data_IF_148215084888
#
_entry.id   IF_148215084888
#
_cell.length_a   1.000
_cell.length_b   1.000
_cell.length_c   1.000
_cell.angle_alpha   90.00
_cell.angle_beta   90.00
_cell.angle_gamma   90.00
#
_symmetry.space_group_name_H-M   'P 1'
#
loop_
_entity.id
_entity.type
_entity.pdbx_description
1 polymer ?
#
# COMPACT_ATOMS: atom_id res chain seq x y z
N UNK A 1 -45.99 20.72 -3.65
CA UNK A 1 -44.66 20.33 -3.50
C UNK A 1 -44.09 21.07 -2.60
N UNK A 2 -43.64 20.17 -1.35
CA UNK A 2 -43.34 20.60 0.09
C UNK A 2 -41.36 20.82 -0.29
N UNK A 3 -40.86 22.12 0.27
CA UNK A 3 -39.74 22.48 0.22
C UNK A 3 -39.12 21.91 1.55
N UNK A 4 -38.27 20.98 1.28
CA UNK A 4 -37.30 20.41 2.89
C UNK A 4 -36.65 21.60 2.82
N UNK A 5 -36.53 22.16 4.47
CA UNK A 5 -36.10 23.06 5.19
C UNK A 5 -34.66 22.22 5.57
N UNK A 6 -33.10 22.11 4.48
CA UNK A 6 -32.03 21.88 4.84
C UNK A 6 -31.20 22.80 5.81
N UNK A 7 -31.04 22.38 6.78
CA UNK A 7 -30.00 22.93 7.71
C UNK A 7 -28.12 22.50 6.76
N UNK A 8 -28.11 23.69 6.13
CA UNK A 8 -26.73 23.55 5.50
C UNK A 8 -25.38 23.72 6.62
N UNK A 9 -25.53 24.09 7.61
CA UNK A 9 -24.36 24.27 8.69
C UNK A 9 -24.35 22.41 8.99
N UNK A 10 -25.42 21.91 9.49
CA UNK A 10 -25.08 20.26 9.56
C UNK A 10 -25.23 19.33 8.24
N UNK A 11 -25.48 19.78 7.30
CA UNK A 11 -25.18 19.31 6.37
C UNK A 11 -23.61 19.45 5.72
N UNK A 12 -22.49 20.71 5.89
CA UNK A 12 -21.92 20.72 5.77
C UNK A 12 -20.41 20.12 7.00
N UNK A 13 -20.97 19.64 7.79
CA UNK A 13 -20.65 19.24 9.64
C UNK A 13 -20.47 17.42 8.76
N UNK A 14 -21.54 16.90 8.31
CA UNK A 14 -21.82 15.78 7.61
C UNK A 14 -20.70 15.45 6.73
N UNK A 15 -21.10 16.26 5.84
CA UNK A 15 -19.39 16.41 4.77
C UNK A 15 -18.16 16.12 4.76
N UNK A 16 -17.79 17.02 6.25
CA UNK A 16 -16.64 17.06 6.98
C UNK A 16 -16.25 15.94 7.37
N UNK A 17 -17.25 15.22 7.99
CA UNK A 17 -16.59 13.61 9.04
C UNK A 17 -16.67 12.75 7.97
N UNK A 18 -17.53 13.07 7.10
CA UNK A 18 -17.34 11.73 5.59
C UNK A 18 -15.63 11.57 5.31
N UNK A 19 -15.67 12.47 4.67
CA UNK A 19 -14.29 13.59 4.43
C UNK A 19 -13.11 12.98 5.28
N UNK A 20 -13.34 13.22 6.52
CA UNK A 20 -12.05 12.84 7.50
C UNK A 20 -12.56 11.43 7.48
N UNK A 21 -13.26 10.50 7.72
CA UNK A 21 -13.23 9.60 7.58
C UNK A 21 -12.86 8.30 6.40
N UNK A 22 -13.19 8.91 5.13
CA UNK A 22 -12.49 8.19 4.08
C UNK A 22 -11.02 8.59 3.98
N UNK A 23 -10.46 9.81 4.47
CA UNK A 23 -9.04 9.80 4.51
C UNK A 23 -8.30 8.87 5.43
N UNK A 24 -8.92 8.86 6.57
CA UNK A 24 -8.93 7.72 7.87
C UNK A 24 -8.70 6.43 7.04
N UNK A 25 -9.71 6.17 6.27
CA UNK A 25 -9.63 4.33 5.95
C UNK A 25 -8.56 4.46 4.94
N UNK A 26 -8.00 5.50 4.19
CA UNK A 26 -6.95 5.28 2.84
C UNK A 26 -5.74 5.57 3.93
N UNK A 27 -5.54 6.27 4.99
CA UNK A 27 -4.25 5.84 5.89
C UNK A 27 -4.17 4.90 6.62
N UNK A 28 -5.45 3.94 6.89
CA UNK A 28 -5.40 2.68 7.52
C UNK A 28 -5.02 1.65 6.55
N UNK A 29 -5.39 1.49 5.22
CA UNK A 29 -4.86 1.30 4.75
C UNK A 29 -3.62 1.49 3.85
N UNK A 30 -3.01 2.44 3.94
CA UNK A 30 -1.43 2.70 3.52
C UNK A 30 -0.83 2.49 4.89
N UNK A 31 -1.49 2.75 5.99
CA UNK A 31 -0.36 3.01 7.24
C UNK A 31 -0.69 1.60 8.25
N UNK A 32 -1.62 0.81 7.76
CA UNK A 32 -2.58 0.35 9.47
C UNK A 32 -1.74 -0.61 9.55
N UNK A 33 -0.61 -0.94 8.68
CA UNK A 33 -0.02 -2.26 9.04
C UNK A 33 1.30 -1.55 10.55
N UNK A 34 1.15 -2.30 11.45
CA UNK A 34 2.42 -1.86 12.98
C UNK A 34 3.45 -1.54 12.34
N UNK A 35 4.24 -1.22 13.37
CA UNK A 35 5.70 -0.83 12.72
C UNK A 35 6.53 -2.67 13.14
N UNK A 36 5.92 -3.28 13.72
CA UNK A 36 6.49 -4.73 14.17
C UNK A 36 6.08 -5.19 12.63
N UNK A 37 5.02 -5.31 12.18
CA UNK A 37 4.49 -5.89 11.21
C UNK A 37 5.36 -6.07 10.14
N UNK A 38 5.26 -4.71 9.83
CA UNK A 38 6.24 -3.78 8.59
C UNK A 38 8.15 -4.77 8.83
N UNK A 39 8.29 -4.92 9.94
CA UNK A 39 9.63 -5.17 10.07
C UNK A 39 9.71 -6.37 10.02
N UNK A 40 8.35 -7.04 10.42
CA UNK A 40 8.41 -8.87 10.15
C UNK A 40 8.52 -9.20 8.58
N UNK A 41 7.84 -8.39 7.99
CA UNK A 41 7.68 -8.39 6.58
C UNK A 41 8.97 -8.37 5.74
N UNK A 42 9.73 -6.95 6.39
CA UNK A 42 10.76 -6.46 5.81
C UNK A 42 11.89 -7.56 5.37
N UNK A 43 12.33 -8.33 7.05
CA UNK A 43 12.90 -9.22 7.30
C UNK A 43 12.42 -10.40 6.48
N UNK A 44 11.33 -10.76 6.38
CA UNK A 44 10.89 -12.18 5.69
C UNK A 44 11.26 -12.29 3.57
N UNK A 45 11.19 -10.72 3.35
CA UNK A 45 11.80 -10.19 2.03
C UNK A 45 13.17 -10.22 1.71
N UNK A 46 13.60 -9.78 2.86
CA UNK A 46 15.27 -9.58 3.11
C UNK A 46 15.57 -11.20 2.72
N UNK A 47 15.31 -12.19 4.01
CA UNK A 47 15.38 -13.74 3.20
C UNK A 47 15.04 -14.67 2.34
N UNK A 48 13.98 -14.22 1.87
CA UNK A 48 13.92 -14.65 0.57
C UNK A 48 14.68 -14.10 -0.77
N UNK A 49 14.84 -12.85 -0.58
CA UNK A 49 16.09 -12.10 -1.60
C UNK A 49 17.15 -12.87 -1.57
N UNK A 50 17.53 -12.79 -0.36
CA UNK A 50 18.97 -13.36 0.00
C UNK A 50 18.72 -14.76 -1.01
N UNK A 51 18.38 -15.61 -0.25
CA UNK A 51 17.86 -17.44 -0.92
C UNK A 51 17.89 -17.45 -1.92
N UNK A 52 16.86 -16.25 -3.38
CA UNK A 52 17.02 -16.51 -4.35
C UNK A 52 18.30 -16.21 -5.25
N UNK A 53 18.92 -15.11 -4.79
CA UNK A 53 20.45 -14.70 -5.13
C UNK A 53 21.39 -15.90 -4.64
N UNK A 54 21.89 -16.83 -3.72
CA UNK A 54 22.08 -17.72 -3.17
C UNK A 54 21.93 -18.95 -4.19
N UNK A 55 20.88 -18.66 -5.01
CA UNK A 55 20.68 -20.24 -6.08
C UNK A 55 20.68 -19.43 -7.21
N UNK A 56 20.66 -18.51 -7.90
CA UNK A 56 21.00 -17.71 -8.79
C UNK A 56 22.03 -18.45 -9.70
N UNK A 57 21.75 -18.92 -11.04
CA UNK A 57 22.79 -19.93 -11.63
C UNK A 57 23.07 -18.07 -12.61
N UNK A 58 23.91 -17.58 -12.92
CA UNK A 58 24.37 -17.15 -14.02
C UNK A 58 24.37 -17.54 -15.71
N UNK A 59 23.75 -17.55 -15.73
CA UNK A 59 23.55 -18.10 -17.21
C UNK A 59 25.18 -17.08 -17.75
N UNK A 60 26.14 -18.50 -18.52
CA UNK A 60 27.34 -17.70 -19.03
C UNK A 60 26.79 -17.05 -20.31
N UNK A 61 27.76 -16.38 -20.55
CA UNK A 61 27.17 -15.41 -21.86
C UNK A 61 27.54 -16.44 -22.93
N UNK A 62 26.37 -17.37 -23.45
CA UNK A 62 26.46 -18.35 -24.81
C UNK A 62 27.46 -18.18 -25.83
N UNK A 63 28.35 -18.88 -26.38
CA UNK A 63 29.12 -18.93 -27.10
C UNK A 63 28.32 -18.43 -28.54
N UNK A 64 28.71 -16.41 -28.89
CA UNK A 64 28.53 -16.41 -30.04
C UNK A 64 29.86 -16.37 -30.86
N UNK A 65 29.86 -17.62 -31.47
CA UNK A 65 30.62 -17.95 -32.75
C UNK A 65 31.76 -17.31 -33.11
N UNK A 66 32.85 -17.08 -32.69
CA UNK A 66 34.19 -17.02 -33.31
C UNK A 66 34.16 -17.02 -34.76
N UNK A 67 34.49 -16.52 -35.70
CA UNK A 67 35.14 -16.03 -37.33
C UNK A 67 36.24 -16.42 -37.30
#
# INVERSE_FOLDING_TARGET
MTAEIINLRQARKSKSRSDKERLAENNRQKFGRSKADKNLSQVSDALDRSRLEAHRIERAPSDTDDV
#
